data_IF_844261967112
#
_entry.id   IF_844261967112
#
_cell.length_a   1.000
_cell.length_b   1.000
_cell.length_c   1.000
_cell.angle_alpha   90.00
_cell.angle_beta   90.00
_cell.angle_gamma   90.00
#
_symmetry.space_group_name_H-M   'P 1'
#
loop_
_entity.id
_entity.type
_entity.pdbx_description
1 polymer ?
#
# COMPACT_ATOMS: atom_id res chain seq x y z
N UNK A 1 -13.19 -14.41 19.56
CA UNK A 1 -14.37 -14.65 17.99
C UNK A 1 -13.87 -13.08 17.26
N UNK A 2 -12.92 -14.04 16.28
CA UNK A 2 -12.79 -12.99 15.14
C UNK A 2 -12.98 -14.06 13.63
N UNK A 3 -13.75 -13.09 13.22
CA UNK A 3 -14.63 -13.90 11.70
C UNK A 3 -13.70 -13.65 10.55
N UNK A 4 -13.51 -14.43 9.73
CA UNK A 4 -13.46 -14.56 8.46
C UNK A 4 -11.90 -13.48 7.95
N UNK A 5 -11.63 -14.01 6.89
CA UNK A 5 -11.76 -14.19 5.32
C UNK A 5 -10.18 -14.95 4.83
N UNK A 6 -10.51 -16.81 4.95
CA UNK A 6 -9.58 -17.19 4.04
C UNK A 6 -10.88 -17.48 2.98
N UNK A 7 -10.45 -17.04 1.87
CA UNK A 7 -11.20 -17.29 0.43
C UNK A 7 -10.69 -16.69 -0.56
N UNK A 8 -10.28 -17.91 -1.55
CA UNK A 8 -10.02 -17.38 -2.85
C UNK A 8 -8.52 -16.71 -3.06
N UNK A 9 -7.73 -18.01 -3.03
CA UNK A 9 -6.09 -18.04 -4.28
C UNK A 9 -7.25 -19.73 -5.10
N UNK A 10 -8.39 -18.53 -5.59
CA UNK A 10 -8.90 -18.90 -7.04
C UNK A 10 -8.43 -18.70 -8.21
N UNK A 11 -6.61 -19.64 -8.44
CA UNK A 11 -6.25 -19.46 -9.98
C UNK A 11 -7.67 -19.13 -11.31
N UNK A 12 -7.93 -18.52 -11.47
CA UNK A 12 -8.72 -18.20 -12.28
C UNK A 12 -8.03 -18.73 -13.78
N UNK A 13 -7.99 -19.75 -13.91
CA UNK A 13 -7.76 -20.59 -15.39
C UNK A 13 -8.98 -20.15 -16.64
N UNK A 14 -8.44 -19.15 -17.24
CA UNK A 14 -9.23 -18.77 -18.16
C UNK A 14 -9.08 -19.30 -19.52
N UNK A 15 -10.12 -20.18 -19.43
CA UNK A 15 -10.35 -21.30 -20.51
C UNK A 15 -10.65 -20.82 -21.75
N UNK A 16 -9.44 -20.52 -22.79
CA UNK A 16 -9.97 -19.64 -23.55
C UNK A 16 -11.01 -21.11 -24.77
N UNK A 17 -12.07 -21.00 -24.29
CA UNK A 17 -12.98 -21.88 -25.59
C UNK A 17 -12.61 -21.33 -26.80
N UNK A 18 -11.62 -22.57 -27.08
CA UNK A 18 -11.23 -22.25 -29.32
C UNK A 18 -12.66 -22.43 -28.98
N UNK A 19 -13.10 -21.78 -29.65
CA UNK A 19 -14.98 -21.67 -30.52
C UNK A 19 -14.66 -23.16 -31.67
N UNK A 20 -15.33 -23.93 -30.87
CA UNK A 20 -14.88 -25.24 -31.91
C UNK A 20 -15.20 -25.18 -33.56
N UNK A 21 -13.96 -25.01 -33.72
CA UNK A 21 -14.16 -25.23 -35.62
C UNK A 21 -14.60 -26.87 -35.55
N UNK A 22 -15.60 -26.91 -35.87
CA UNK A 22 -16.39 -28.06 -36.43
C UNK A 22 -15.22 -27.91 -38.22
N UNK A 23 -14.39 -28.33 -38.25
CA UNK A 23 -13.94 -28.90 -39.85
C UNK A 23 -14.66 -29.53 -40.46
N UNK A 24 -15.96 -29.18 -41.09
CA UNK A 24 -16.40 -29.19 -41.80
C UNK A 24 -15.07 -30.05 -43.13
N UNK A 25 -15.23 -31.44 -42.53
CA UNK A 25 -13.91 -32.48 -43.18
C UNK A 25 -14.92 -32.90 -44.35
N UNK A 26 -14.51 -32.51 -45.50
CA UNK A 26 -14.52 -32.69 -46.61
C UNK A 26 -13.74 -34.04 -47.23
N UNK A 27 -14.53 -34.95 -46.17
CA UNK A 27 -13.59 -36.46 -46.65
C UNK A 27 -14.33 -36.84 -48.16
N UNK A 28 -13.28 -37.11 -48.89
CA UNK A 28 -13.07 -37.21 -50.31
C UNK A 28 -13.91 -39.12 -50.45
N UNK A 29 -14.93 -39.38 -49.84
CA UNK A 29 -15.53 -40.51 -49.69
C UNK A 29 -16.00 -40.65 -50.96
N UNK A 30 -16.10 -41.16 -51.89
CA UNK A 30 -16.68 -41.98 -53.18
C UNK A 30 -18.32 -42.19 -52.72
N UNK A 31 -19.03 -40.60 -53.52
CA UNK A 31 -20.45 -40.87 -53.62
C UNK A 31 -20.86 -42.06 -54.58
N UNK A 32 -21.69 -43.11 -53.99
CA UNK A 32 -22.33 -43.97 -55.13
C UNK A 32 -23.59 -42.94 -55.01
N UNK A 33 -23.94 -42.69 -55.81
CA UNK A 33 -24.96 -41.92 -56.01
C UNK A 33 -26.44 -42.49 -55.66
N UNK A 34 -26.86 -42.24 -54.16
CA UNK A 34 -28.34 -42.10 -53.48
C UNK A 34 -28.10 -40.56 -53.29
N UNK A 35 -28.54 -39.51 -54.65
CA UNK A 35 -28.72 -37.90 -54.28
C UNK A 35 -30.48 -38.63 -53.65
N UNK A 36 -30.71 -38.53 -52.10
CA UNK A 36 -31.54 -38.05 -51.68
C UNK A 36 -31.76 -36.89 -50.79
N UNK A 37 -33.19 -35.88 -50.86
CA UNK A 37 -33.04 -34.75 -50.48
C UNK A 37 -33.24 -35.19 -49.00
N UNK A 38 -32.92 -34.28 -47.99
CA UNK A 38 -33.19 -34.28 -46.31
C UNK A 38 -34.20 -34.68 -45.71
N UNK A 39 -35.02 -35.68 -45.36
CA UNK A 39 -36.01 -36.62 -44.73
C UNK A 39 -36.85 -35.28 -44.46
N UNK A 40 -36.44 -34.47 -43.78
CA UNK A 40 -37.17 -33.63 -42.91
C UNK A 40 -37.43 -32.16 -44.06
N UNK A 41 -36.94 -31.81 -45.00
CA UNK A 41 -37.14 -31.31 -46.06
C UNK A 41 -37.95 -31.55 -47.25
N UNK A 42 -37.50 -32.95 -47.55
CA UNK A 42 -38.55 -34.09 -48.13
C UNK A 42 -40.16 -33.84 -47.79
N UNK A 43 -40.24 -34.17 -46.50
CA UNK A 43 -41.82 -34.49 -46.11
C UNK A 43 -42.42 -32.78 -46.06
N UNK A 44 -41.70 -31.43 -46.69
CA UNK A 44 -42.18 -30.21 -46.29
C UNK A 44 -43.02 -30.05 -47.77
N UNK A 45 -41.86 -30.90 -48.63
CA UNK A 45 -42.47 -30.54 -49.89
C UNK A 45 -43.47 -31.75 -50.12
N UNK A 46 -43.47 -32.43 -49.58
CA UNK A 46 -44.83 -33.61 -49.67
C UNK A 46 -46.22 -33.33 -49.25
N UNK A 47 -45.96 -32.67 -48.13
CA UNK A 47 -47.35 -31.68 -47.11
C UNK A 47 -47.29 -30.63 -48.32
N UNK A 48 -46.68 -30.08 -48.92
CA UNK A 48 -46.97 -28.81 -49.53
C UNK A 48 -47.88 -28.94 -50.90
N UNK A 49 -47.29 -30.20 -51.28
CA UNK A 49 -48.05 -31.28 -52.74
C UNK A 49 -48.92 -31.56 -52.42
N UNK A 50 -49.25 -31.91 -51.17
CA UNK A 50 -50.84 -32.90 -50.85
C UNK A 50 -51.90 -31.67 -50.67
N UNK A 51 -51.65 -30.67 -49.84
CA UNK A 51 -52.33 -29.35 -49.99
C UNK A 51 -52.68 -28.29 -51.18
N UNK A 52 -51.50 -28.84 -51.73
CA UNK A 52 -51.83 -28.20 -53.63
C UNK A 52 -52.76 -28.77 -54.57
N UNK A 53 -52.76 -30.36 -53.90
CA UNK A 53 -53.46 -31.77 -54.76
C UNK A 53 -54.77 -31.34 -53.82
N UNK A 54 -55.14 -31.46 -52.76
CA UNK A 54 -56.40 -31.11 -52.09
C UNK A 54 -57.09 -30.03 -52.62
N UNK A 55 -56.98 -28.70 -52.56
CA UNK A 55 -57.10 -27.76 -53.24
C UNK A 55 -57.19 -27.94 -54.89
N UNK A 56 -56.48 -28.39 -55.98
CA UNK A 56 -56.80 -28.76 -57.34
C UNK A 56 -58.69 -29.78 -57.52
N UNK A 57 -58.29 -30.26 -56.85
CA UNK A 57 -59.25 -31.63 -56.85
C UNK A 57 -60.76 -31.38 -56.20
N UNK A 58 -60.46 -30.83 -55.00
CA UNK A 58 -61.64 -30.40 -53.78
C UNK A 58 -61.92 -29.13 -53.11
N UNK A 59 -61.40 -28.21 -53.56
CA UNK A 59 -61.53 -26.67 -53.32
C UNK A 59 -62.96 -26.33 -53.17
N UNK A 60 -63.85 -26.77 -53.77
CA UNK A 60 -65.31 -26.49 -53.45
C UNK A 60 -65.82 -26.91 -52.17
N UNK A 61 -65.38 -27.78 -51.63
CA UNK A 61 -65.28 -28.26 -50.38
C UNK A 61 -65.00 -27.64 -49.12
N UNK A 62 -63.80 -26.72 -49.51
CA UNK A 62 -63.14 -26.11 -48.61
C UNK A 62 -61.57 -26.57 -48.36
N UNK A 63 -61.40 -28.03 -48.88
CA UNK A 63 -59.98 -28.62 -48.90
C UNK A 63 -58.57 -28.06 -49.24
N UNK A 64 -57.49 -27.97 -48.54
CA UNK A 64 -56.01 -27.74 -49.50
C UNK A 64 -56.02 -25.75 -49.39
N UNK A 65 -54.83 -25.74 -50.34
CA UNK A 65 -54.16 -24.42 -49.72
C UNK A 65 -54.85 -23.69 -51.19
N UNK A 66 -54.66 -22.66 -51.31
CA UNK A 66 -54.97 -21.71 -52.40
C UNK A 66 -53.60 -21.49 -53.08
N UNK A 67 -53.55 -21.20 -54.60
CA UNK A 67 -52.24 -21.40 -55.34
C UNK A 67 -51.11 -20.29 -54.75
N UNK A 68 -51.71 -19.27 -54.70
CA UNK A 68 -51.10 -18.28 -53.67
C UNK A 68 -50.16 -18.25 -52.39
N UNK A 69 -50.93 -19.20 -51.30
CA UNK A 69 -50.52 -19.92 -50.41
C UNK A 69 -49.40 -20.82 -50.36
N UNK A 70 -50.24 -21.82 -51.52
CA UNK A 70 -48.84 -22.79 -52.14
C UNK A 70 -47.57 -22.09 -52.14
N UNK A 71 -47.40 -21.37 -53.50
CA UNK A 71 -46.22 -20.60 -53.65
C UNK A 71 -45.81 -19.53 -52.59
N UNK A 72 -46.69 -18.60 -51.94
CA UNK A 72 -45.54 -18.46 -50.28
C UNK A 72 -45.16 -19.59 -49.66
N UNK A 73 -45.96 -20.49 -49.36
CA UNK A 73 -44.71 -21.51 -48.27
C UNK A 73 -43.70 -22.70 -49.10
N UNK A 74 -43.87 -22.39 -50.75
CA UNK A 74 -43.17 -23.17 -51.70
C UNK A 74 -41.58 -22.55 -51.59
N UNK A 75 -41.69 -20.99 -51.51
CA UNK A 75 -40.60 -20.02 -51.59
C UNK A 75 -40.04 -20.27 -49.79
N UNK A 76 -40.84 -19.78 -49.31
CA UNK A 76 -40.18 -20.20 -47.56
C UNK A 76 -39.32 -21.65 -47.47
N UNK A 77 -39.82 -22.84 -48.07
CA UNK A 77 -39.79 -24.02 -47.62
C UNK A 77 -38.37 -24.36 -48.89
N UNK A 78 -38.02 -23.72 -49.69
CA UNK A 78 -37.34 -23.66 -50.68
C UNK A 78 -36.01 -22.95 -50.48
N UNK A 79 -36.46 -21.95 -49.33
CA UNK A 79 -35.38 -21.02 -49.24
C UNK A 79 -34.54 -21.75 -47.58
N UNK A 80 -35.36 -22.06 -47.26
CA UNK A 80 -34.75 -22.74 -45.73
C UNK A 80 -34.14 -24.51 -45.70
N UNK A 81 -34.24 -24.95 -46.96
CA UNK A 81 -33.73 -26.33 -47.43
C UNK A 81 -32.77 -26.06 -47.01
N UNK A 82 -32.21 -27.71 -47.03
CA UNK A 82 -30.39 -27.29 -46.61
C UNK A 82 -29.84 -27.72 -47.93
N UNK A 83 -28.59 -27.34 -48.04
CA UNK A 83 -27.12 -27.07 -49.13
C UNK A 83 -27.74 -28.39 -49.92
N UNK A 84 -27.41 -29.69 -49.56
CA UNK A 84 -27.83 -30.92 -49.58
C UNK A 84 -29.28 -31.01 -50.75
N UNK A 85 -30.25 -30.46 -50.27
CA UNK A 85 -31.65 -30.68 -50.40
C UNK A 85 -31.43 -29.61 -51.79
N UNK A 86 -30.80 -28.83 -51.81
CA UNK A 86 -30.88 -27.75 -53.17
C UNK A 86 -30.07 -28.44 -54.26
N UNK A 87 -29.29 -28.67 -53.63
CA UNK A 87 -27.70 -29.98 -54.86
C UNK A 87 -28.67 -30.51 -55.30
N UNK A 88 -29.49 -31.89 -54.74
CA UNK A 88 -29.85 -33.02 -55.19
C UNK A 88 -31.56 -32.28 -56.05
N UNK A 89 -32.04 -31.13 -55.45
CA UNK A 89 -32.97 -30.68 -56.66
C UNK A 89 -32.72 -30.32 -57.67
N UNK A 90 -31.47 -29.15 -57.58
CA UNK A 90 -31.27 -28.67 -59.07
C UNK A 90 -30.34 -30.10 -60.28
N UNK A 91 -30.06 -30.96 -59.54
CA UNK A 91 -29.12 -31.91 -60.57
C UNK A 91 -30.33 -32.66 -61.44
N UNK A 92 -31.40 -32.53 -61.04
CA UNK A 92 -32.27 -33.13 -62.38
C UNK A 92 -32.93 -32.07 -63.51
N UNK A 93 -32.14 -30.62 -63.41
CA UNK A 93 -31.65 -30.11 -64.60
C UNK A 93 -30.65 -30.45 -65.83
N UNK A 94 -29.87 -31.51 -65.15
CA UNK A 94 -29.00 -32.04 -66.24
C UNK A 94 -29.26 -32.99 -66.66
N UNK A 95 -30.33 -32.67 -67.77
CA UNK A 95 -30.82 -33.82 -68.60
C UNK A 95 -29.63 -34.98 -69.37
N UNK A 96 -28.62 -34.64 -69.56
CA UNK A 96 -27.21 -35.30 -69.62
C UNK A 96 -27.06 -36.50 -68.98
N UNK A 97 -27.56 -36.63 -67.66
CA UNK A 97 -27.29 -37.50 -66.98
C UNK A 97 -27.88 -38.60 -66.52
N UNK A 98 -28.03 -40.21 -67.18
CA UNK A 98 -29.67 -41.16 -67.09
C UNK A 98 -30.09 -41.18 -65.32
N UNK A 99 -28.97 -41.30 -64.87
CA UNK A 99 -29.28 -41.15 -62.55
C UNK A 99 -29.96 -39.85 -62.57
N UNK A 100 -29.77 -38.84 -63.36
CA UNK A 100 -30.79 -37.50 -62.78
C UNK A 100 -32.10 -37.31 -63.36
N UNK A 101 -32.59 -38.36 -64.12
CA UNK A 101 -33.67 -37.93 -65.09
C UNK A 101 -35.21 -38.45 -63.96
N UNK A 102 -35.09 -39.13 -63.28
CA UNK A 102 -36.11 -39.56 -62.62
C UNK A 102 -36.08 -39.08 -61.15
N UNK A 103 -35.48 -38.30 -60.44
CA UNK A 103 -35.19 -37.58 -59.52
C UNK A 103 -36.37 -36.41 -59.07
N UNK A 104 -35.69 -36.48 -57.40
CA UNK A 104 -37.55 -35.86 -56.52
C UNK A 104 -37.66 -34.38 -57.03
N UNK A 105 -36.83 -33.86 -58.02
CA UNK A 105 -36.94 -32.57 -58.18
C UNK A 105 -37.67 -32.40 -59.33
N UNK A 106 -37.76 -33.14 -60.41
CA UNK A 106 -38.56 -33.77 -61.36
C UNK A 106 -39.79 -33.71 -60.75
N UNK A 107 -40.17 -34.48 -59.97
CA UNK A 107 -41.55 -35.02 -59.21
C UNK A 107 -42.50 -33.45 -58.67
N UNK A 108 -41.55 -32.79 -57.73
CA UNK A 108 -41.90 -31.68 -57.33
C UNK A 108 -42.20 -30.66 -58.84
N UNK A 109 -41.77 -30.64 -59.40
CA UNK A 109 -42.01 -29.81 -60.69
C UNK A 109 -42.95 -30.37 -61.15
N UNK A 110 -43.00 -31.37 -61.31
CA UNK A 110 -44.43 -31.76 -62.45
C UNK A 110 -45.77 -31.59 -61.18
N UNK A 111 -45.75 -31.88 -60.23
CA UNK A 111 -46.60 -31.33 -58.86
C UNK A 111 -47.28 -30.24 -58.46
N UNK A 112 -46.04 -29.43 -58.28
CA UNK A 112 -46.17 -27.88 -58.39
C UNK A 112 -46.88 -27.40 -59.66
N UNK A 113 -46.05 -27.72 -60.86
CA UNK A 113 -46.46 -27.21 -61.92
C UNK A 113 -45.64 -25.69 -61.87
N UNK A 114 -47.01 -24.61 -62.47
CA UNK A 114 -46.38 -23.30 -62.20
C UNK A 114 -47.35 -22.23 -61.79
N UNK A 115 -46.99 -21.30 -61.61
CA UNK A 115 -48.19 -20.14 -60.49
C UNK A 115 -48.10 -18.75 -61.55
N UNK A 116 -49.34 -18.10 -61.69
CA UNK A 116 -48.89 -16.81 -61.34
C UNK A 116 -47.73 -16.17 -61.03
N UNK A 117 -47.64 -15.07 -62.00
CA UNK A 117 -46.14 -14.11 -61.75
C UNK A 117 -47.50 -13.33 -61.30
N UNK A 118 -48.23 -12.84 -60.11
CA UNK A 118 -48.97 -11.61 -60.16
C UNK A 118 -47.81 -10.55 -59.87
N UNK A 119 -48.23 -9.43 -60.92
CA UNK A 119 -47.41 -8.22 -60.74
C UNK A 119 -45.72 -8.02 -60.67
N UNK A 120 -44.95 -8.75 -61.17
CA UNK A 120 -43.45 -9.85 -61.71
C UNK A 120 -43.58 -9.10 -62.89
N UNK A 121 -42.75 -7.96 -63.45
CA UNK A 121 -42.56 -7.75 -64.70
C UNK A 121 -41.10 -8.18 -65.01
N UNK A 122 -41.01 -9.27 -64.43
CA UNK A 122 -39.30 -10.10 -65.03
C UNK A 122 -39.69 -11.89 -65.53
N UNK A 123 -40.65 -12.10 -64.75
CA UNK A 123 -41.53 -13.21 -64.24
C UNK A 123 -42.84 -13.83 -65.17
N UNK A 124 -43.23 -14.38 -66.51
CA UNK A 124 -44.52 -14.31 -66.52
C UNK A 124 -45.72 -15.71 -65.83
N UNK A 125 -44.61 -16.39 -65.17
CA UNK A 125 -44.80 -18.07 -64.42
C UNK A 125 -44.22 -17.91 -63.48
N UNK A 126 -43.92 -18.41 -62.15
CA UNK A 126 -42.68 -19.56 -61.09
C UNK A 126 -43.10 -20.72 -61.43
N UNK A 127 -42.11 -21.15 -61.96
CA UNK A 127 -42.06 -22.87 -61.91
C UNK A 127 -41.17 -22.91 -60.86
N UNK A 128 -41.49 -24.51 -60.64
CA UNK A 128 -40.91 -25.20 -59.78
C UNK A 128 -38.96 -24.51 -59.66
N UNK A 129 -38.38 -24.99 -60.51
CA UNK A 129 -37.36 -24.92 -61.10
C UNK A 129 -36.78 -23.29 -61.17
N UNK A 130 -37.59 -22.30 -61.50
CA UNK A 130 -37.56 -20.63 -61.20
C UNK A 130 -37.07 -20.61 -59.97
N UNK A 131 -37.71 -21.42 -58.76
CA UNK A 131 -38.22 -20.70 -57.43
C UNK A 131 -36.94 -21.49 -57.14
N UNK A 132 -36.61 -22.32 -57.50
CA UNK A 132 -35.12 -23.35 -56.99
C UNK A 132 -34.29 -22.44 -56.99
N UNK A 133 -33.77 -22.19 -58.47
CA UNK A 133 -32.78 -21.37 -58.67
C UNK A 133 -32.61 -19.96 -57.94
N UNK A 134 -33.70 -19.51 -57.52
CA UNK A 134 -33.59 -17.96 -56.78
C UNK A 134 -32.96 -18.13 -55.57
N UNK A 135 -33.87 -19.29 -55.07
CA UNK A 135 -33.20 -20.12 -53.62
C UNK A 135 -32.08 -20.01 -53.71
N UNK A 136 -31.19 -20.61 -54.88
CA UNK A 136 -29.85 -20.90 -54.85
C UNK A 136 -29.21 -19.31 -54.92
N UNK A 137 -29.37 -18.68 -55.79
CA UNK A 137 -28.98 -17.47 -55.94
C UNK A 137 -28.70 -16.34 -54.75
N UNK A 138 -30.18 -16.34 -53.95
CA UNK A 138 -30.00 -15.68 -53.02
C UNK A 138 -29.35 -16.79 -51.27
N UNK A 139 -29.03 -17.81 -51.81
CA UNK A 139 -27.71 -18.32 -50.85
C UNK A 139 -26.56 -17.96 -51.28
N UNK A 140 -25.95 -18.02 -52.41
CA UNK A 140 -24.92 -18.34 -52.48
C UNK A 140 -24.38 -16.51 -52.95
N UNK A 141 -25.31 -15.39 -52.60
CA UNK A 141 -25.24 -14.34 -52.59
C UNK A 141 -24.70 -13.97 -51.03
N UNK A 142 -25.89 -14.43 -49.92
CA UNK A 142 -25.48 -14.27 -48.70
C UNK A 142 -24.71 -14.98 -47.93
N UNK A 143 -23.95 -16.49 -48.26
CA UNK A 143 -23.09 -16.75 -48.33
C UNK A 143 -21.41 -16.09 -48.47
N UNK A 144 -21.72 -15.44 -49.48
CA UNK A 144 -19.97 -14.55 -49.80
C UNK A 144 -20.32 -13.50 -48.97
N UNK A 145 -21.17 -12.89 -48.67
CA UNK A 145 -21.69 -11.54 -47.33
C UNK A 145 -21.02 -12.33 -46.54
N UNK A 146 -21.38 -13.36 -46.05
CA UNK A 146 -21.43 -13.66 -44.51
C UNK A 146 -20.05 -14.12 -44.40
N UNK A 147 -19.31 -14.99 -45.29
CA UNK A 147 -17.94 -15.44 -45.47
C UNK A 147 -16.58 -14.13 -45.38
N UNK A 148 -17.00 -12.66 -45.90
CA UNK A 148 -16.72 -11.92 -45.51
C UNK A 148 -16.82 -11.06 -44.03
N UNK A 149 -17.95 -10.79 -43.82
CA UNK A 149 -18.36 -10.78 -42.28
C UNK A 149 -17.56 -11.63 -41.18
N UNK A 150 -17.25 -13.00 -41.54
CA UNK A 150 -16.66 -14.24 -40.81
C UNK A 150 -15.36 -13.62 -40.73
N UNK A 151 -14.57 -13.43 -41.60
CA UNK A 151 -13.38 -12.79 -41.87
C UNK A 151 -12.85 -11.30 -41.05
N UNK A 152 -13.80 -10.49 -41.57
CA UNK A 152 -13.57 -9.28 -40.61
C UNK A 152 -13.81 -9.63 -38.81
N UNK A 153 -14.07 -10.31 -38.56
CA UNK A 153 -14.36 -10.93 -36.88
C UNK A 153 -13.17 -11.91 -36.93
N UNK A 154 -12.64 -12.55 -37.57
CA UNK A 154 -11.64 -12.86 -36.97
C UNK A 154 -10.39 -12.62 -36.82
N UNK A 155 -10.18 -11.72 -38.03
CA UNK A 155 -9.16 -10.63 -37.34
C UNK A 155 -9.51 -9.53 -36.45
N UNK A 156 -10.92 -9.19 -36.36
CA UNK A 156 -10.84 -8.31 -34.96
C UNK A 156 -10.90 -9.53 -33.43
N UNK A 157 -10.93 -10.29 -33.53
CA UNK A 157 -10.56 -11.66 -32.43
C UNK A 157 -8.90 -11.61 -32.54
N UNK A 158 -7.95 -11.67 -33.50
CA UNK A 158 -6.79 -11.70 -33.08
C UNK A 158 -6.43 -10.70 -32.47
N UNK A 159 -6.89 -9.12 -33.43
CA UNK A 159 -6.37 -7.91 -32.79
C UNK A 159 -6.59 -7.91 -31.01
N UNK A 160 -7.54 -7.99 -30.80
CA UNK A 160 -8.28 -8.07 -29.40
C UNK A 160 -7.73 -9.32 -28.50
N UNK A 161 -7.55 -10.24 -29.27
CA UNK A 161 -6.09 -11.30 -28.54
C UNK A 161 -5.28 -10.88 -27.73
N UNK A 162 -4.41 -9.76 -28.78
CA UNK A 162 -3.08 -9.07 -28.90
C UNK A 162 -3.36 -8.50 -27.77
N UNK A 163 -4.21 -7.42 -27.68
CA UNK A 163 -4.60 -6.19 -26.85
C UNK A 163 -4.53 -6.57 -25.78
N UNK A 164 -5.30 -8.18 -25.03
CA UNK A 164 -5.63 -8.51 -23.69
C UNK A 164 -4.26 -8.91 -23.26
N UNK A 165 -3.58 -9.94 -23.72
CA UNK A 165 -2.48 -9.90 -23.42
C UNK A 165 -1.06 -8.96 -23.20
N UNK A 166 -0.94 -7.93 -24.14
CA UNK A 166 -0.37 -6.94 -23.95
C UNK A 166 -1.06 -6.28 -22.13
N UNK A 167 -2.20 -5.94 -22.16
CA UNK A 167 -2.62 -5.65 -21.06
C UNK A 167 -2.67 -6.25 -20.10
N UNK A 168 -2.72 -7.62 -20.08
CA UNK A 168 -2.40 -8.33 -18.84
C UNK A 168 -0.84 -8.26 -18.60
N UNK A 169 -0.21 -8.16 -19.10
CA UNK A 169 1.63 -8.31 -18.81
C UNK A 169 1.65 -6.87 -18.21
N UNK A 170 1.24 -5.80 -18.68
CA UNK A 170 1.38 -4.73 -18.08
C UNK A 170 0.66 -4.80 -16.41
N UNK A 171 -0.20 -4.83 -16.42
CA UNK A 171 -1.43 -5.53 -14.96
C UNK A 171 -0.32 -6.06 -14.16
N UNK A 172 0.49 -7.23 -14.79
CA UNK A 172 1.51 -8.07 -13.65
C UNK A 172 2.89 -7.31 -13.09
N UNK A 173 3.02 -6.05 -14.78
CA UNK A 173 4.06 -6.01 -14.29
C UNK A 173 3.88 -4.54 -12.89
N UNK A 174 2.94 -4.09 -12.95
CA UNK A 174 2.29 -2.63 -12.22
C UNK A 174 1.63 -3.25 -10.69
N UNK A 175 1.28 -4.13 -10.37
CA UNK A 175 0.94 -5.10 -9.43
C UNK A 175 2.41 -5.71 -8.78
N UNK A 176 3.20 -6.31 -9.55
CA UNK A 176 4.78 -6.59 -9.14
C UNK A 176 5.52 -5.34 -8.33
N UNK A 177 5.42 -3.85 -8.93
CA UNK A 177 5.46 -2.51 -8.76
C UNK A 177 5.35 -2.06 -7.61
N UNK A 178 3.95 -2.17 -7.62
CA UNK A 178 3.17 -1.56 -6.47
C UNK A 178 3.43 -2.54 -5.05
N UNK A 179 3.62 -4.07 -5.03
CA UNK A 179 3.70 -4.73 -3.65
C UNK A 179 5.25 -4.06 -3.44
N UNK A 180 6.62 -3.97 -4.30
CA UNK A 180 8.06 -3.46 -3.79
C UNK A 180 8.07 -2.13 -3.06
N UNK A 181 6.99 -1.58 -3.96
CA UNK A 181 6.68 0.03 -3.42
C UNK A 181 5.90 -0.49 -1.51
N UNK A 182 5.37 -0.93 -1.58
CA UNK A 182 4.32 -1.64 -0.16
C UNK A 182 5.28 -1.53 0.86
N UNK A 183 6.37 -2.90 0.72
CA UNK A 183 7.38 -3.10 1.29
C UNK A 183 8.43 -2.62 1.48
N UNK A 184 9.21 -1.11 0.70
CA UNK A 184 9.67 -0.40 1.07
C UNK A 184 9.15 0.93 2.01
N UNK A 185 7.85 0.93 1.93
CA UNK A 185 7.19 1.89 2.21
C UNK A 185 6.88 1.57 3.90
N UNK A 186 6.68 0.50 4.03
CA UNK A 186 6.47 -1.05 5.36
C UNK A 186 7.97 -0.51 6.03
N UNK A 187 8.82 -0.63 5.60
CA UNK A 187 10.01 -0.86 6.29
C UNK A 187 10.76 0.64 6.71
N UNK A 188 10.60 1.42 5.56
CA UNK A 188 10.22 2.76 5.84
C UNK A 188 10.02 3.74 6.82
N UNK A 189 8.52 3.76 6.99
CA UNK A 189 7.91 3.36 8.35
C UNK A 189 7.94 2.92 9.67
N UNK A 190 8.83 1.83 9.64
CA UNK A 190 9.56 1.08 11.01
C UNK A 190 10.66 1.75 11.48
N UNK A 191 11.43 2.19 10.53
CA UNK A 191 12.74 3.13 10.73
C UNK A 191 12.35 4.38 11.09
N UNK A 192 11.08 5.11 10.65
CA UNK A 192 10.90 6.57 11.47
C UNK A 192 10.30 6.37 12.84
N UNK A 193 9.44 5.33 12.96
CA UNK A 193 8.75 5.15 14.43
C UNK A 193 9.83 4.68 15.56
N UNK A 194 10.59 3.90 15.06
CA UNK A 194 11.82 3.44 15.51
C UNK A 194 12.93 5.23 15.88
N UNK A 195 13.20 6.07 14.92
CA UNK A 195 13.58 7.61 15.50
C UNK A 195 13.11 8.43 16.03
N UNK A 196 11.84 7.96 16.07
CA UNK A 196 11.00 9.01 16.79
C UNK A 196 11.04 8.69 18.21
N UNK A 197 10.88 6.99 18.44
CA UNK A 197 11.02 6.63 19.77
C UNK A 197 12.28 6.74 20.31
N UNK A 198 13.66 6.78 20.01
CA UNK A 198 14.97 7.25 20.25
C UNK A 198 15.00 8.56 20.26
N UNK A 199 14.61 9.58 19.82
CA UNK A 199 14.57 11.01 20.05
C UNK A 199 13.57 11.12 20.98
N UNK A 200 12.65 10.75 20.93
CA UNK A 200 11.95 11.19 22.50
C UNK A 200 12.62 10.65 23.73
N UNK A 201 13.13 9.80 23.64
CA UNK A 201 14.01 8.80 24.92
C UNK A 201 14.98 10.11 25.44
N UNK A 202 15.95 10.48 24.16
CA UNK A 202 16.93 11.44 24.06
C UNK A 202 16.22 12.76 24.32
N UNK A 203 15.27 13.43 24.46
CA UNK A 203 14.90 14.64 24.89
C UNK A 203 14.74 14.61 26.02
N UNK A 204 14.09 13.37 26.71
CA UNK A 204 13.86 13.06 28.38
C UNK A 204 14.79 13.23 28.80
N UNK A 205 15.69 12.11 28.59
CA UNK A 205 17.16 12.42 29.31
C UNK A 205 17.92 13.82 29.14
N UNK A 206 17.82 14.60 28.18
CA UNK A 206 18.51 16.01 27.93
C UNK A 206 18.06 16.77 28.64
N UNK A 207 15.96 16.94 29.58
CA UNK A 207 15.63 17.48 30.09
C UNK A 207 15.97 17.19 31.70
N UNK A 208 16.63 15.82 31.93
CA UNK A 208 16.62 15.78 33.06
C UNK A 208 18.37 16.07 33.54
N UNK A 209 19.02 16.31 32.51
CA UNK A 209 20.40 16.40 32.33
C UNK A 209 20.68 18.03 33.01
N UNK A 210 19.71 18.50 32.23
CA UNK A 210 19.78 20.28 32.23
C UNK A 210 19.12 20.65 33.86
N UNK A 211 18.09 19.64 34.70
CA UNK A 211 17.85 19.90 35.85
C UNK A 211 18.32 19.48 36.79
N UNK A 212 19.46 18.62 36.22
CA UNK A 212 20.51 18.00 37.40
C UNK A 212 22.08 19.10 37.41
N UNK A 213 22.09 19.59 36.35
CA UNK A 213 23.16 20.44 35.67
C UNK A 213 22.64 21.99 36.74
N UNK A 214 21.37 22.51 36.85
CA UNK A 214 21.14 23.84 36.83
C UNK A 214 21.29 23.63 38.97
N UNK A 215 20.72 22.17 39.47
CA UNK A 215 21.20 21.79 41.07
C UNK A 215 22.62 22.05 41.33
N UNK A 216 23.64 21.32 40.32
CA UNK A 216 24.77 21.22 40.49
C UNK A 216 25.11 22.48 40.81
N UNK A 217 24.86 23.44 39.46
CA UNK A 217 25.39 24.99 39.70
C UNK A 217 24.73 25.88 40.97
N UNK A 218 23.81 26.01 41.16
CA UNK A 218 23.13 26.25 42.78
C UNK A 218 23.97 25.73 43.91
N UNK A 219 23.77 24.30 43.62
CA UNK A 219 25.32 24.41 45.05
C UNK A 219 26.15 24.30 45.05
N UNK A 220 26.61 24.89 43.73
CA UNK A 220 28.46 25.26 43.84
C UNK A 220 28.62 26.53 44.20
N UNK A 221 26.96 27.63 43.72
CA UNK A 221 27.59 28.76 44.23
C UNK A 221 27.13 29.27 45.77
N UNK A 222 26.31 28.24 46.24
CA UNK A 222 25.58 28.24 47.89
C UNK A 222 27.61 28.31 48.65
N UNK A 223 28.60 27.03 47.76
CA UNK A 223 29.01 26.59 48.43
C UNK A 223 30.28 27.57 48.82
N UNK A 224 30.42 28.38 47.00
CA UNK A 224 31.03 29.07 47.17
C UNK A 224 31.38 30.88 47.78
N UNK A 225 29.65 31.00 48.42
CA UNK A 225 29.51 31.89 49.40
C UNK A 225 29.74 31.42 50.93
N UNK A 226 29.69 30.36 51.09
CA UNK A 226 30.18 29.95 51.72
C UNK A 226 31.31 29.87 52.62
N UNK A 227 32.03 29.43 51.45
CA UNK A 227 33.78 29.49 51.68
C UNK A 227 34.23 31.12 51.64
N UNK A 228 33.49 32.04 50.83
CA UNK A 228 33.77 33.10 51.32
C UNK A 228 33.50 34.19 52.29
N UNK A 229 32.64 33.79 52.87
CA UNK A 229 32.16 34.14 54.59
C UNK A 229 33.03 33.74 55.29
N UNK A 230 33.40 32.18 55.22
CA UNK A 230 34.52 31.36 56.38
C UNK A 230 36.04 31.96 55.99
N UNK A 231 36.20 32.18 54.82
CA UNK A 231 37.60 32.90 54.67
C UNK A 231 37.42 34.50 55.17
N UNK A 232 36.30 35.56 55.10
CA UNK A 232 36.37 36.73 55.72
C UNK A 232 36.26 36.13 57.57
N UNK A 233 35.24 35.72 57.78
CA UNK A 233 35.79 35.14 59.20
C UNK A 233 37.06 34.88 59.78
N UNK A 234 37.62 33.82 58.97
CA UNK A 234 39.21 33.71 59.17
C UNK A 234 40.33 34.63 59.70
N UNK A 235 39.59 35.63 58.47
CA UNK A 235 40.62 36.38 58.45
C UNK A 235 40.49 37.61 59.38
N UNK A 236 39.33 37.71 60.33
CA UNK A 236 39.08 38.58 61.47
C UNK A 236 39.38 38.27 62.23
N UNK A 237 39.48 36.44 62.78
CA UNK A 237 39.86 36.03 63.80
C UNK A 237 41.34 36.37 63.65
N UNK A 238 42.37 36.02 62.89
CA UNK A 238 43.38 36.46 62.65
C UNK A 238 44.23 37.78 63.26
N UNK A 239 43.59 38.81 62.74
CA UNK A 239 43.58 40.19 63.12
C UNK A 239 43.56 40.20 64.48
N UNK A 240 42.14 39.27 64.98
CA UNK A 240 42.07 39.50 66.19
C UNK A 240 43.10 39.13 67.43
N UNK A 241 43.64 38.05 66.58
CA UNK A 241 44.92 36.74 67.41
C UNK A 241 46.09 37.99 67.63
N UNK A 242 46.39 38.75 66.62
CA UNK A 242 47.49 39.32 66.69
C UNK A 242 47.13 40.74 67.34
N UNK A 243 45.89 41.49 67.55
CA UNK A 243 46.01 42.41 68.24
C UNK A 243 46.10 42.51 69.53
N UNK A 244 45.51 41.21 69.75
CA UNK A 244 45.78 40.02 71.33
C UNK A 244 47.05 39.84 71.83
N UNK A 245 47.90 39.75 70.83
CA UNK A 245 49.33 38.99 70.88
C UNK A 245 50.08 40.54 71.21
N UNK A 246 49.88 41.33 70.29
CA UNK A 246 50.52 43.28 70.61
C UNK A 246 50.33 42.81 71.98
N UNK A 247 48.78 43.98 71.96
CA UNK A 247 48.92 43.84 73.42
C UNK A 247 49.79 42.99 75.09
N UNK A 248 49.38 41.53 74.70
CA UNK A 248 49.80 40.53 75.52
C UNK A 248 51.63 41.11 76.08
N UNK A 249 52.02 41.21 74.69
CA UNK A 249 53.37 41.88 74.60
C UNK A 249 53.44 43.21 75.32
N UNK A 250 53.40 43.89 75.03
CA UNK A 250 52.83 45.22 75.88
C UNK A 250 52.79 45.20 77.20
N UNK A 251 51.91 44.56 77.54
CA UNK A 251 51.73 44.07 79.18
C UNK A 251 52.83 43.36 79.77
N UNK A 252 53.53 42.07 78.88
CA UNK A 252 54.71 41.70 79.70
C UNK A 252 55.66 42.59 79.90
N UNK A 253 56.04 43.64 79.15
CA UNK A 253 56.83 44.64 78.83
C UNK A 253 56.65 45.68 79.79
N UNK A 254 55.65 45.82 80.51
CA UNK A 254 55.05 46.99 80.92
C UNK A 254 55.19 46.40 82.75
N UNK A 255 54.56 45.24 82.85
CA UNK A 255 55.37 44.08 83.87
C UNK A 255 56.67 43.91 84.20
N UNK A 256 57.35 43.95 83.29
CA UNK A 256 58.76 43.78 83.36
C UNK A 256 59.38 45.13 84.02
N UNK A 257 58.90 46.12 83.50
CA UNK A 257 59.50 47.42 84.36
C UNK A 257 58.63 47.72 84.99
N UNK A 258 57.38 47.31 86.14
CA UNK A 258 57.18 47.45 87.18
C UNK A 258 57.75 46.68 87.97
N UNK A 259 57.97 45.19 87.63
CA UNK A 259 58.90 44.70 88.73
C UNK A 259 60.70 45.30 88.51
N UNK A 260 61.23 46.02 87.29
CA UNK A 260 62.50 46.54 88.14
C UNK A 260 61.57 47.73 88.96
N UNK A 261 61.14 48.76 88.89
CA UNK A 261 61.46 49.65 89.55
C UNK A 261 60.75 49.37 91.26
N UNK A 262 60.26 48.11 91.12
CA UNK A 262 59.96 47.47 92.46
C UNK A 262 61.50 46.78 92.91
N UNK A 263 62.20 46.60 92.43
CA UNK A 263 63.28 45.86 92.45
C UNK A 263 64.20 47.24 93.33
N UNK A 264 64.27 48.25 92.76
CA UNK A 264 64.94 49.60 92.66
C UNK A 264 64.65 49.74 93.94
N UNK A 265 63.33 50.09 94.17
CA UNK A 265 62.92 50.81 94.98
C UNK A 265 63.00 49.67 96.65
N UNK A 266 63.10 48.28 96.55
CA UNK A 266 63.05 47.83 97.36
C UNK A 266 64.93 48.06 97.80
N UNK A 267 66.13 47.83 96.89
CA UNK A 267 67.01 47.93 96.65
C UNK A 267 67.78 49.20 97.62
N UNK A 268 66.48 50.23 97.44
CA UNK A 268 66.84 51.59 98.11
C UNK A 268 66.39 51.42 99.61
N UNK A 269 65.69 50.69 99.57
CA UNK A 269 64.61 50.98 101.19
C UNK A 269 65.86 50.10 101.83
N UNK A 270 66.06 48.83 101.24
CA UNK A 270 67.61 47.85 101.87
C UNK A 270 68.45 49.00 102.67
N UNK A 271 69.29 49.78 101.30
CA UNK A 271 70.19 50.53 101.62
C UNK A 271 69.74 51.86 102.81
N UNK A 272 68.77 52.46 102.63
CA UNK A 272 67.98 53.48 103.69
C UNK A 272 68.00 52.44 105.23
N UNK A 273 67.62 51.61 105.22
CA UNK A 273 67.42 50.47 106.32
C UNK A 273 68.84 50.10 107.06
N UNK A 274 70.16 50.03 106.15
CA UNK A 274 71.13 50.08 106.55
C UNK A 274 71.88 51.02 107.03
N UNK A 275 71.67 52.18 106.33
CA UNK A 275 72.38 53.90 106.93
C UNK A 275 72.04 54.02 107.90
N UNK A 276 69.91 54.17 108.40
CA UNK A 276 69.87 54.10 109.90
C UNK A 276 69.90 53.45 110.70
N UNK A 277 70.35 52.26 110.46
CA UNK A 277 71.05 51.14 111.66
C UNK A 277 72.39 51.70 111.94
N UNK A 278 73.25 51.84 111.48
CA UNK A 278 75.04 52.55 110.79
C UNK A 278 74.05 54.12 112.24
N UNK A 279 73.73 54.92 111.62
CA UNK A 279 73.11 55.92 112.38
C UNK A 279 73.06 56.19 113.88
N UNK A 280 72.23 55.21 114.79
CA UNK A 280 71.75 54.28 115.62
C UNK A 280 72.78 54.14 116.18
N UNK A 281 73.88 52.81 115.41
CA UNK A 281 74.83 53.09 116.21
C UNK A 281 75.67 54.25 116.70
N UNK A 282 75.68 54.86 115.84
CA UNK A 282 76.35 56.23 115.82
C UNK A 282 76.20 56.73 116.65
N UNK A 283 74.60 56.91 117.17
CA UNK A 283 74.47 58.01 118.05
C UNK A 283 74.42 56.91 119.32
N UNK A 284 73.90 55.63 119.83
CA UNK A 284 74.02 55.07 120.84
C UNK A 284 75.94 54.98 121.36
N UNK A 285 76.62 55.50 120.45
CA UNK A 285 78.11 55.33 120.84
C UNK A 285 78.22 57.11 121.17
N UNK A 286 77.94 57.98 120.54
CA UNK A 286 77.76 58.86 121.28
C UNK A 286 77.09 59.07 122.73
N UNK A 287 76.04 58.79 122.80
CA UNK A 287 75.10 58.62 124.27
C UNK A 287 76.24 58.04 125.26
N UNK A 288 77.06 56.85 124.87
CA UNK A 288 78.33 56.03 125.67
C UNK A 288 79.30 57.42 126.12
N UNK A 289 79.66 58.39 124.97
CA UNK A 289 80.65 59.12 125.00
C UNK A 289 80.25 60.44 125.98
N UNK A 290 78.83 60.66 125.54
CA UNK A 290 78.62 62.02 126.97
C UNK A 290 78.70 61.29 128.07
N UNK A 291 77.87 59.78 128.23
CA UNK A 291 77.85 59.15 129.81
C UNK A 291 78.98 59.25 130.36
N UNK A 292 80.42 59.14 129.23
CA UNK A 292 81.67 58.93 129.98
C UNK A 292 82.08 59.84 130.22
N UNK A 293 81.97 61.17 129.56
CA UNK A 293 82.25 62.43 129.74
C UNK A 293 81.60 63.17 131.09
N UNK A 294 80.35 62.85 131.59
CA UNK A 294 79.61 62.90 132.40
C UNK A 294 80.31 62.38 133.85
N UNK A 295 80.38 61.39 133.83
CA UNK A 295 81.40 60.27 134.64
C UNK A 295 82.71 61.33 134.87
N UNK A 296 83.51 61.86 134.27
CA UNK A 296 85.09 62.32 134.44
C UNK A 296 84.58 63.46 134.82
N UNK A 297 83.60 64.21 134.80
CA UNK A 297 83.51 65.94 135.16
C UNK A 297 82.76 65.86 136.60
N UNK A 298 82.76 64.80 136.82
CA UNK A 298 81.30 64.80 138.55
C UNK A 298 82.41 64.32 139.29
#
# INVERSE_FOLDING_TARGET
SIRKLSAGAASVLVAVSVLGGAAVEFTSGTIYAEEKIVEADSAKFFDLMVEKKLYDEFSRFGYGKKPEEVLASLKQVLKDASPQTLNSLINTLDNGRIDYQTGMGQVFSQAFGSFRADHDPEYLAYSFYSLLIQAIKERVVNESELKVQLQEKEEAVEVLTKILDKTVNEKIEIDRKAKEAEGKLKESSLKLTKAYKITKDLADQLSNVKQQRDKAFKVSKDLADKLSNAEASRDKAFAVSKDLADKLSSAEASRDKAFAVSKDLADKLAAKTAEAEKLMQNVGSLDRLVESAKREMG
#
